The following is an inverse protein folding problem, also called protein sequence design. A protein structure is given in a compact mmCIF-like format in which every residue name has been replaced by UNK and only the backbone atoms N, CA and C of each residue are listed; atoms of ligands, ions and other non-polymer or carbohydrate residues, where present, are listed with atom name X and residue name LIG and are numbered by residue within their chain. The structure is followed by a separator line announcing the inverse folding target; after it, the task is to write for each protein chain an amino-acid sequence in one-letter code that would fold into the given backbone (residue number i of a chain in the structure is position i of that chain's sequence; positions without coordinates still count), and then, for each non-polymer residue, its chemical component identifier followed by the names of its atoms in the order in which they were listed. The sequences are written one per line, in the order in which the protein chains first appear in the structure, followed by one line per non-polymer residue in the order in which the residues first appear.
data_IF_965500887701
#
_entry.id   IF_965500887701
#
_cell.length_a   1.000
_cell.length_b   1.000
_cell.length_c   1.000
_cell.angle_alpha   90.00
_cell.angle_beta   90.00
_cell.angle_gamma   90.00
#
_symmetry.space_group_name_H-M   'P 1'
#
loop_
_entity.id
_entity.type
_entity.pdbx_description
1 polymer ?
#
# COMPACT_ATOMS: atom_id res chain seq x y z
N UNK A 1 20.15 -7.40 -17.68
CA UNK A 1 18.95 -6.91 -16.49
C UNK A 1 17.82 -6.70 -17.75
N UNK A 2 16.15 -7.05 -17.69
CA UNK A 2 15.42 -6.84 -18.52
C UNK A 2 14.02 -5.38 -17.45
N UNK A 3 14.11 -4.36 -18.45
CA UNK A 3 13.04 -3.42 -17.16
C UNK A 3 11.84 -4.57 -17.61
N UNK A 4 10.83 -4.65 -16.64
CA UNK A 4 9.42 -5.21 -16.04
C UNK A 4 8.62 -4.46 -15.54
N UNK A 5 8.79 -3.22 -14.75
CA UNK A 5 7.83 -2.45 -14.53
C UNK A 5 8.73 -1.32 -13.94
N UNK A 6 7.98 0.27 -14.14
CA UNK A 6 8.31 1.11 -14.11
C UNK A 6 7.19 2.18 -12.74
N UNK A 7 7.87 2.89 -11.08
CA UNK A 7 7.18 3.39 -10.83
C UNK A 7 7.34 5.00 -10.89
N UNK A 8 6.59 5.78 -9.98
CA UNK A 8 7.53 7.17 -9.13
C UNK A 8 8.81 7.10 -9.15
N UNK A 9 9.10 5.98 -8.12
CA UNK A 9 10.21 6.25 -7.54
C UNK A 9 11.44 5.61 -7.59
N UNK A 10 10.88 4.30 -8.29
CA UNK A 10 11.72 3.48 -8.89
C UNK A 10 11.67 2.57 -10.27
N UNK A 11 12.64 1.49 -10.97
CA UNK A 11 12.35 0.85 -11.83
C UNK A 11 12.34 -0.74 -11.40
N UNK A 12 11.63 -1.28 -11.98
CA UNK A 12 12.06 -2.91 -11.68
C UNK A 12 12.55 -3.95 -12.40
N UNK A 13 13.57 -4.34 -12.27
CA UNK A 13 14.12 -5.14 -13.47
C UNK A 13 14.13 -6.54 -13.04
N UNK A 14 13.90 -7.81 -13.57
CA UNK A 14 14.63 -9.15 -13.88
C UNK A 14 15.61 -9.15 -13.85
N UNK A 15 16.48 -9.79 -12.72
CA UNK A 15 17.77 -9.82 -13.05
C UNK A 15 18.02 -11.52 -13.05
N UNK A 16 17.09 -12.74 -13.23
CA UNK A 16 17.04 -13.62 -13.65
C UNK A 16 16.99 -14.61 -12.24
N UNK A 17 17.33 -16.03 -12.30
CA UNK A 17 17.19 -16.75 -11.23
C UNK A 17 16.15 -16.58 -10.25
N UNK A 18 14.82 -15.78 -10.52
CA UNK A 18 13.21 -15.84 -9.78
C UNK A 18 13.41 -14.49 -9.00
N UNK A 19 14.53 -13.62 -9.11
CA UNK A 19 14.70 -12.55 -8.75
C UNK A 19 14.51 -11.39 -8.74
N UNK A 20 14.39 -10.21 -8.43
CA UNK A 20 13.93 -8.71 -9.25
C UNK A 20 14.92 -7.77 -8.47
N UNK A 21 15.30 -7.05 -9.16
CA UNK A 21 16.03 -5.64 -8.47
C UNK A 21 14.64 -4.31 -8.54
N UNK A 22 14.52 -3.92 -7.23
CA UNK A 22 14.14 -2.56 -7.20
C UNK A 22 14.92 -1.39 -7.39
N UNK A 23 15.09 -0.82 -8.23
CA UNK A 23 16.05 0.20 -8.25
C UNK A 23 15.56 1.94 -8.23
N UNK A 24 15.89 2.49 -7.34
CA UNK A 24 15.24 3.76 -7.19
C UNK A 24 16.33 4.84 -8.21
N UNK A 25 15.34 5.57 -7.96
CA UNK A 25 15.94 6.89 -9.08
C UNK A 25 16.71 7.51 -8.31
N UNK A 26 18.10 7.85 -9.35
CA UNK A 26 19.31 8.63 -8.55
C UNK A 26 19.03 9.47 -7.10
N UNK A 27 18.48 10.07 -7.55
CA UNK A 27 18.29 11.36 -5.96
C UNK A 27 17.26 10.60 -5.15
N UNK A 28 17.00 9.53 -4.82
CA UNK A 28 15.70 8.84 -3.98
C UNK A 28 17.23 8.65 -2.85
N UNK A 29 16.71 9.10 -1.50
CA UNK A 29 17.15 9.22 -0.02
C UNK A 29 17.36 7.86 -0.14
N UNK A 30 18.66 7.45 0.46
CA UNK A 30 19.41 6.04 1.47
C UNK A 30 18.67 5.81 2.44
N UNK A 31 18.03 6.65 3.21
CA UNK A 31 17.52 6.44 4.09
C UNK A 31 16.23 5.67 4.12
N UNK A 32 15.82 6.16 2.91
CA UNK A 32 13.99 5.52 2.41
C UNK A 32 14.29 4.67 1.84
N UNK A 33 15.83 3.82 1.67
CA UNK A 33 15.20 2.93 0.89
C UNK A 33 16.00 1.61 1.64
N UNK A 34 16.53 2.30 2.83
CA UNK A 34 16.55 1.58 4.20
C UNK A 34 15.82 1.42 4.63
N UNK A 35 14.66 2.32 5.04
CA UNK A 35 13.50 1.97 5.60
C UNK A 35 12.34 1.16 5.07
N UNK A 36 12.48 1.02 3.91
CA UNK A 36 11.69 0.18 2.67
C UNK A 36 12.86 -1.61 3.17
N UNK A 37 13.69 -1.35 2.92
CA UNK A 37 14.18 -2.85 2.84
C UNK A 37 13.96 -3.16 4.98
N UNK A 38 14.26 -2.37 5.78
CA UNK A 38 13.92 -3.17 7.33
C UNK A 38 12.05 -3.22 7.10
N UNK A 39 11.90 -2.57 6.64
CA UNK A 39 10.30 -2.76 6.83
C UNK A 39 10.01 -4.46 6.03
N UNK A 40 10.41 -4.58 4.63
CA UNK A 40 10.31 -5.72 3.78
C UNK A 40 10.76 -6.76 4.50
N UNK A 41 12.17 -6.94 5.46
CA UNK A 41 12.68 -7.86 6.19
C UNK A 41 11.22 -7.92 7.60
N UNK A 42 10.93 -6.77 8.14
CA UNK A 42 10.40 -7.38 9.14
C UNK A 42 9.14 -7.90 8.51
N UNK A 43 7.98 -7.65 7.82
CA UNK A 43 7.37 -8.04 7.08
C UNK A 43 7.26 -9.31 6.96
N UNK A 44 8.47 -10.23 6.41
CA UNK A 44 8.51 -11.38 5.81
C UNK A 44 8.84 -11.68 7.25
N UNK A 45 9.56 -11.71 8.41
CA UNK A 45 9.57 -12.28 9.70
C UNK A 45 8.17 -12.94 10.20
N UNK A 46 7.32 -12.47 9.28
CA UNK A 46 5.85 -12.53 10.48
C UNK A 46 5.31 -13.83 9.52
N UNK A 47 6.30 -14.15 8.87
CA UNK A 47 5.46 -15.38 7.72
C UNK A 47 4.06 -15.28 6.82
N UNK A 48 3.91 -13.52 6.50
CA UNK A 48 3.39 -12.98 5.44
C UNK A 48 3.28 -13.61 4.10
N UNK A 49 2.11 -13.06 3.70
CA UNK A 49 2.18 -13.52 1.72
C UNK A 49 2.81 -12.46 0.96
N UNK A 50 4.10 -12.49 1.30
CA UNK A 50 5.05 -11.60 0.84
C UNK A 50 5.87 -11.99 0.06
N UNK A 51 6.91 -11.83 -0.95
CA UNK A 51 8.28 -11.94 -1.61
C UNK A 51 9.43 -11.89 -0.52
N UNK A 52 10.45 -12.70 -0.83
CA UNK A 52 11.58 -12.52 -0.11
C UNK A 52 12.08 -11.44 -0.52
N UNK A 53 12.49 -11.00 0.24
CA UNK A 53 13.61 -9.84 0.39
C UNK A 53 14.93 -10.31 0.95
N UNK A 54 15.68 -9.90 -0.06
CA UNK A 54 17.04 -10.77 -0.06
C UNK A 54 18.46 -9.59 0.53
N UNK A 55 18.75 -8.40 -0.28
CA UNK A 55 19.77 -7.64 0.21
C UNK A 55 19.24 -6.23 -0.31
N UNK A 56 20.08 -5.47 -0.16
CA UNK A 56 20.03 -3.93 -0.46
C UNK A 56 21.29 -3.90 -1.33
N UNK A 57 21.60 -3.22 -2.23
CA UNK A 57 22.35 -3.21 -3.16
C UNK A 57 22.36 -1.74 -4.05
N UNK A 58 23.70 -1.45 -4.58
CA UNK A 58 24.10 -0.05 -5.71
C UNK A 58 24.68 -0.48 -6.78
N UNK A 59 23.90 -0.06 -7.81
CA UNK A 59 24.21 0.49 -8.78
C UNK A 59 24.01 1.11 -9.82
N UNK A 60 25.10 1.87 -10.12
CA UNK A 60 24.93 3.25 -11.06
C UNK A 60 24.91 4.32 -10.12
N UNK A 61 25.35 3.99 -8.88
CA UNK A 61 24.92 5.15 -8.48
C UNK A 61 23.75 5.14 -7.45
N UNK A 62 22.74 4.40 -7.84
CA UNK A 62 21.56 4.41 -7.35
C UNK A 62 21.68 3.03 -6.46
N UNK A 63 20.54 3.24 -5.44
CA UNK A 63 20.08 2.23 -4.40
C UNK A 63 19.55 1.24 -5.03
N UNK A 64 18.96 0.00 -4.52
CA UNK A 64 18.28 -0.78 -5.17
C UNK A 64 17.99 -2.12 -3.92
N UNK A 65 17.17 -3.03 -3.91
CA UNK A 65 16.43 -3.86 -3.18
C UNK A 65 16.41 -5.02 -3.75
N UNK A 66 16.60 -6.24 -3.80
CA UNK A 66 16.76 -7.44 -4.54
C UNK A 66 15.68 -8.37 -4.08
N UNK A 67 14.29 -8.73 -4.56
CA UNK A 67 12.99 -9.40 -4.29
C UNK A 67 12.85 -10.52 -4.68
N UNK A 68 11.86 -11.35 -4.10
CA UNK A 68 12.22 -12.70 -4.97
C UNK A 68 10.74 -11.95 -6.17
N UNK A 69 10.82 -12.70 -7.19
CA UNK A 69 10.29 -12.60 -8.55
C UNK A 69 9.16 -13.07 -8.45
N UNK A 70 7.79 -12.38 -8.14
CA UNK A 70 6.29 -12.58 -8.56
C UNK A 70 5.86 -12.90 -10.02
N UNK A 71 5.66 -14.00 -10.84
CA UNK A 71 5.39 -14.11 -12.03
C UNK A 71 3.83 -14.00 -11.75
N UNK A 72 3.33 -13.32 -12.33
CA UNK A 72 1.87 -13.46 -12.78
C UNK A 72 1.29 -11.75 -13.06
N UNK A 73 0.12 -11.32 -12.43
CA UNK A 73 -0.47 -9.85 -12.62
C UNK A 73 -0.95 -9.31 -11.32
N UNK A 74 -1.16 -7.85 -11.61
CA UNK A 74 -1.47 -7.53 -10.21
C UNK A 74 -2.83 -7.71 -9.95
N UNK A 75 -3.70 -7.80 -8.57
CA UNK A 75 -4.90 -7.95 -8.47
C UNK A 75 -6.21 -7.42 -9.18
N UNK A 76 -5.81 -6.01 -9.28
CA UNK A 76 -6.71 -5.38 -10.13
C UNK A 76 -6.87 -6.38 -11.89
N UNK A 77 -5.77 -6.52 -12.27
CA UNK A 77 -5.54 -6.92 -13.17
C UNK A 77 -6.43 -7.94 -13.41
N UNK A 78 -6.22 -9.25 -12.78
CA UNK A 78 -6.54 -10.58 -12.34
C UNK A 78 -8.02 -10.49 -12.53
N UNK A 79 -8.82 -9.39 -11.45
CA UNK A 79 -10.04 -9.38 -11.30
C UNK A 79 -10.74 -8.86 -12.61
N UNK A 80 -10.51 -8.47 -13.25
CA UNK A 80 -10.51 -7.94 -14.80
C UNK A 80 -10.97 -8.48 -15.56
N UNK A 81 -9.73 -9.77 -15.91
CA UNK A 81 -9.44 -10.59 -16.32
C UNK A 81 -10.44 -12.21 -16.41
N UNK A 82 -10.56 -12.20 -15.59
CA UNK A 82 -10.93 -13.64 -14.89
C UNK A 82 -12.99 -12.73 -14.31
N UNK A 83 -12.99 -11.60 -14.61
CA UNK A 83 -14.68 -11.38 -14.19
C UNK A 83 -14.72 -11.60 -12.45
N UNK A 84 -13.65 -12.20 -11.62
CA UNK A 84 -13.44 -12.01 -10.52
C UNK A 84 -13.85 -11.14 -9.56
N UNK A 85 -14.33 -10.19 -9.55
CA UNK A 85 -14.83 -8.94 -8.70
C UNK A 85 -14.57 -9.31 -7.42
N UNK A 86 -15.92 -10.50 -7.01
CA UNK A 86 -16.30 -10.73 -5.76
C UNK A 86 -14.97 -11.53 -4.65
N UNK A 87 -14.90 -12.49 -5.55
CA UNK A 87 -13.45 -13.45 -4.94
C UNK A 87 -12.19 -12.37 -4.81
N UNK A 88 -11.83 -11.31 -5.59
CA UNK A 88 -10.65 -10.19 -5.64
C UNK A 88 -11.20 -9.61 -4.46
N UNK A 89 -12.06 -8.85 -3.88
CA UNK A 89 -12.06 -8.54 -2.89
C UNK A 89 -12.44 -9.40 -1.68
N UNK A 90 -12.33 -10.44 -1.72
CA UNK A 90 -11.76 -11.84 -0.62
C UNK A 90 -10.57 -11.84 -0.31
N UNK A 91 -9.82 -12.41 -1.36
CA UNK A 91 -8.20 -11.89 -1.26
C UNK A 91 -7.92 -10.74 -0.66
N UNK A 92 -8.24 -9.69 -1.01
CA UNK A 92 -8.00 -8.11 -0.89
C UNK A 92 -8.18 -8.25 0.48
N UNK A 93 -9.18 -8.44 1.41
CA UNK A 93 -9.61 -8.29 2.84
C UNK A 93 -9.00 -9.11 3.31
N UNK A 94 -8.60 -10.44 2.71
CA UNK A 94 -8.02 -11.97 3.84
C UNK A 94 -6.51 -11.20 3.81
N UNK A 95 -5.95 -10.73 2.91
CA UNK A 95 -4.65 -10.55 3.44
C UNK A 95 -4.40 -9.19 3.78
N UNK A 96 -4.79 -8.34 3.78
CA UNK A 96 -5.09 -6.89 4.68
C UNK A 96 -5.43 -7.56 6.04
N UNK A 97 -5.91 -8.08 6.24
CA UNK A 97 -6.72 -8.89 8.08
C UNK A 97 -5.37 -9.69 8.10
N UNK A 98 -4.72 -11.04 7.30
CA UNK A 98 -3.45 -11.30 7.93
C UNK A 98 -2.69 -10.27 8.12
N UNK A 99 -2.22 -8.99 7.69
CA UNK A 99 -1.38 -7.94 8.20
C UNK A 99 -1.72 -7.22 9.21
N UNK A 100 -2.93 -6.83 8.93
CA UNK A 100 -3.57 -6.36 10.59
C UNK A 100 -3.67 -7.35 11.79
N UNK A 101 -3.80 -8.20 11.84
CA UNK A 101 -3.53 -9.03 13.01
C UNK A 101 -2.20 -9.56 13.61
N UNK A 102 -0.69 -8.96 13.09
CA UNK A 102 0.12 -8.52 12.90
C UNK A 102 0.63 -7.65 14.07
N UNK A 103 1.47 -8.24 15.45
CA UNK A 103 1.91 -6.80 15.73
C UNK A 103 3.60 -6.40 15.75
N UNK A 104 3.99 -5.27 15.86
CA UNK A 104 5.47 -5.01 15.70
C UNK A 104 5.74 -3.61 16.25
N UNK A 105 6.43 -3.78 17.38
CA UNK A 105 6.69 -2.57 17.99
C UNK A 105 8.46 -1.92 17.16
N UNK A 106 8.82 -2.27 16.23
CA UNK A 106 9.85 -2.22 15.85
C UNK A 106 9.54 -1.58 14.57
N UNK A 107 8.47 -0.57 14.08
CA UNK A 107 8.17 -0.52 13.29
C UNK A 107 7.74 1.20 13.71
N UNK A 108 7.76 1.85 12.98
CA UNK A 108 7.68 3.54 12.97
C UNK A 108 6.49 3.38 13.64
N UNK A 109 5.91 4.02 14.47
CA UNK A 109 4.31 4.64 14.48
C UNK A 109 3.45 5.60 13.62
N UNK A 110 2.28 5.27 12.89
CA UNK A 110 1.78 5.68 12.00
C UNK A 110 1.62 7.53 12.12
N UNK A 111 1.39 8.05 13.51
CA UNK A 111 1.92 9.17 13.99
C UNK A 111 3.30 9.62 13.74
N UNK A 112 4.44 9.54 13.45
CA UNK A 112 5.71 9.64 13.50
C UNK A 112 5.83 9.71 12.06
N UNK A 113 5.45 8.49 10.76
CA UNK A 113 5.29 8.87 9.89
C UNK A 113 4.62 9.82 9.21
N UNK A 114 3.15 10.00 9.36
CA UNK A 114 2.53 11.43 9.08
C UNK A 114 3.29 12.39 9.34
N UNK A 115 3.85 12.59 10.83
CA UNK A 115 4.12 14.10 10.79
C UNK A 115 5.96 13.95 10.27
N UNK A 116 6.22 12.93 9.84
CA UNK A 116 7.59 12.80 9.11
C UNK A 116 6.93 13.91 7.74
N UNK A 117 6.05 13.23 7.17
CA UNK A 117 5.64 13.75 5.76
C UNK A 117 4.84 14.95 5.82
N UNK A 118 4.28 15.46 6.56
CA UNK A 118 3.33 16.52 7.05
C UNK A 118 4.27 17.96 7.39
N UNK A 119 5.45 17.55 7.78
CA UNK A 119 6.51 18.75 8.59
C UNK A 119 5.43 19.91 9.14
N UNK A 120 5.93 20.93 8.82
CA UNK A 120 5.01 22.14 9.57
C UNK A 120 4.25 22.74 8.56
N UNK A 121 3.63 22.19 7.46
CA UNK A 121 2.90 22.45 6.53
C UNK A 121 1.54 22.75 6.54
N UNK A 122 0.96 21.55 7.97
CA UNK A 122 -0.04 21.87 8.76
C UNK A 122 -0.25 21.60 10.25
N UNK A 123 -0.22 22.48 11.10
CA UNK A 123 0.06 22.30 12.13
C UNK A 123 -1.30 21.87 13.23
N UNK A 124 -2.50 22.31 12.31
CA UNK A 124 -3.72 21.81 12.82
C UNK A 124 -3.97 20.17 12.79
N UNK A 125 -3.51 19.71 11.45
CA UNK A 125 -3.23 18.08 11.28
C UNK A 125 -2.54 17.52 11.81
N UNK A 126 -1.61 18.03 12.57
CA UNK A 126 -1.10 17.42 13.68
C UNK A 126 -1.63 17.26 14.79
N UNK A 127 -2.22 18.22 15.32
CA UNK A 127 -2.93 18.62 16.69
C UNK A 127 -4.27 17.58 16.48
N UNK A 128 -5.03 17.55 15.34
CA UNK A 128 -5.66 16.21 14.68
C UNK A 128 -5.62 14.53 15.26
N UNK A 129 -4.30 14.49 14.70
CA UNK A 129 -3.44 13.24 14.67
C UNK A 129 -2.75 12.69 15.84
N UNK A 130 -2.48 13.93 16.77
CA UNK A 130 -2.02 13.76 18.57
C UNK A 130 -3.15 13.02 19.03
N UNK A 131 -4.61 13.28 18.59
CA UNK A 131 -5.94 13.18 19.20
C UNK A 131 -6.51 11.64 18.63
N UNK A 132 -5.71 11.26 17.71
CA UNK A 132 -6.17 9.98 17.22
C UNK A 132 -5.40 8.41 18.28
N UNK A 133 -5.98 7.43 18.49
CA UNK A 133 -5.61 6.15 19.25
C UNK A 133 -3.98 5.81 18.72
N UNK A 134 -3.63 5.43 19.54
CA UNK A 134 -2.23 4.79 19.27
C UNK A 134 -2.79 3.53 18.90
N UNK A 135 -1.99 2.90 18.28
CA UNK A 135 -1.64 1.30 17.92
C UNK A 135 -0.10 0.13 17.89
N UNK A 136 -0.37 -0.76 17.79
CA UNK A 136 0.75 -1.89 17.67
C UNK A 136 0.55 -2.93 16.27
N UNK A 137 -0.55 -2.83 15.46
CA UNK A 137 -0.61 -3.74 14.66
C UNK A 137 -0.14 -3.34 13.42
N UNK A 138 0.56 -4.16 12.60
CA UNK A 138 1.24 -4.02 11.30
C UNK A 138 0.31 -3.05 10.75
N UNK A 139 0.15 -1.94 9.79
CA UNK A 139 -0.51 -1.32 9.26
C UNK A 139 0.66 -0.96 7.48
N UNK A 140 0.06 -1.62 6.22
CA UNK A 140 0.46 -1.59 5.16
C UNK A 140 0.97 -0.10 4.65
N UNK A 141 -0.08 1.17 4.96
CA UNK A 141 0.03 2.22 4.65
C UNK A 141 -0.20 2.63 3.17
N UNK A 142 -0.20 1.41 2.27
CA UNK A 142 -0.15 1.86 0.81
C UNK A 142 -0.94 0.74 0.32
N UNK A 143 -2.21 0.22 0.94
CA UNK A 143 -2.65 -1.50 0.26
C UNK A 143 -3.84 -1.02 -0.13
N UNK A 144 -3.27 -1.42 -1.48
CA UNK A 144 -4.49 -1.20 -2.51
C UNK A 144 -3.98 -2.17 -3.96
N UNK A 145 -4.96 -2.64 -4.51
CA UNK A 145 -5.18 -3.82 -5.49
C UNK A 145 -3.84 -3.91 -6.63
N UNK A 146 -3.09 -2.83 -6.80
CA UNK A 146 -1.87 -3.12 -7.87
C UNK A 146 -0.43 -3.22 -6.76
N UNK A 147 -0.58 -3.30 -5.56
CA UNK A 147 0.16 -3.44 -4.42
C UNK A 147 0.09 -5.04 -4.19
N UNK A 148 -0.95 -5.69 -4.61
CA UNK A 148 -0.96 -7.12 -4.63
C UNK A 148 -0.93 -8.07 -5.91
N UNK A 149 0.45 -8.88 -5.67
CA UNK A 149 0.79 -9.83 -7.02
C UNK A 149 -0.44 -11.11 -6.60
N UNK A 150 -0.66 -11.73 -8.15
CA UNK A 150 -1.19 -13.02 -8.11
C UNK A 150 -0.48 -13.70 -9.12
N UNK A 151 0.29 -14.81 -8.55
CA UNK A 151 1.02 -15.49 -9.31
C UNK A 151 0.39 -16.47 -10.26
N UNK A 152 1.17 -17.05 -11.37
CA UNK A 152 0.51 -18.78 -12.51
C UNK A 152 -0.02 -19.25 -11.42
N UNK A 153 0.31 -19.70 -10.11
CA UNK A 153 -0.27 -20.88 -9.20
C UNK A 153 -1.81 -20.53 -8.45
N UNK A 154 -2.08 -18.93 -8.91
CA UNK A 154 -3.56 -17.84 -7.97
C UNK A 154 -2.63 -17.54 -6.73
N UNK A 155 -1.37 -18.02 -5.88
CA UNK A 155 -1.20 -17.16 -4.87
C UNK A 155 -0.90 -15.93 -4.88
N UNK A 156 -1.53 -14.94 -3.63
CA UNK A 156 -1.33 -13.70 -4.02
C UNK A 156 -0.25 -13.08 -2.71
N UNK A 157 0.82 -12.59 -3.27
CA UNK A 157 1.41 -12.27 -2.68
C UNK A 157 1.09 -10.26 -2.52
N UNK A 158 1.81 -9.77 -0.95
CA UNK A 158 1.53 -8.54 -1.07
C UNK A 158 3.02 -7.44 -1.25
N UNK A 159 3.19 -6.48 -1.49
CA UNK A 159 4.58 -5.93 -2.39
C UNK A 159 4.21 -4.22 -1.74
N UNK A 160 5.68 -3.61 -1.47
CA UNK A 160 5.42 -2.32 -1.44
C UNK A 160 5.52 -1.89 -0.69
N UNK A 161 6.61 -1.70 0.65
CA UNK A 161 6.88 -1.64 2.15
C UNK A 161 7.29 -0.47 2.33
N UNK A 162 7.53 0.45 1.54
CA UNK A 162 7.67 1.80 1.69
C UNK A 162 7.02 2.72 3.05
N UNK A 163 5.85 2.58 3.18
CA UNK A 163 4.51 3.08 3.79
C UNK A 163 4.34 1.99 5.19
N UNK A 164 5.13 0.87 5.61
CA UNK A 164 4.48 -0.12 6.47
C UNK A 164 5.12 0.33 7.46
N UNK A 165 4.36 0.67 8.55
CA UNK A 165 4.34 1.40 10.06
C UNK A 165 3.34 0.75 11.21
N UNK A 166 3.60 1.28 12.25
CA UNK A 166 2.50 0.26 13.30
C UNK A 166 1.43 1.28 13.56
N UNK A 167 0.19 0.81 13.83
CA UNK A 167 -0.77 1.80 14.09
C UNK A 167 -2.11 1.03 14.76
N UNK A 168 -3.36 1.58 14.31
CA UNK A 168 -4.64 0.69 14.94
C UNK A 168 -5.53 0.24 13.34
N UNK A 169 -5.97 -0.81 13.55
CA UNK A 169 -6.44 -1.03 12.42
C UNK A 169 -7.06 -0.34 11.46
N UNK A 170 -7.93 0.45 12.15
CA UNK A 170 -8.82 1.78 11.87
C UNK A 170 -8.06 2.23 10.89
N UNK A 171 -6.39 3.06 11.15
CA UNK A 171 -6.05 3.80 10.24
C UNK A 171 -5.59 2.79 8.84
N UNK A 172 -5.02 1.93 8.80
CA UNK A 172 -4.53 1.21 7.38
C UNK A 172 -6.01 1.07 7.10
N UNK A 173 -7.25 0.68 7.50
CA UNK A 173 -8.47 0.39 6.79
C UNK A 173 -9.01 1.91 5.94
N UNK A 174 -8.72 3.14 6.81
CA UNK A 174 -8.82 4.41 6.14
C UNK A 174 -8.38 4.84 5.31
N UNK A 175 -6.86 4.23 5.13
CA UNK A 175 -5.98 4.98 4.16
C UNK A 175 -6.13 3.87 3.17
N UNK A 176 -6.97 2.62 3.14
CA UNK A 176 -6.98 2.11 1.76
C UNK A 176 -7.98 2.57 1.02
N UNK A 177 -9.25 2.42 2.15
CA UNK A 177 -10.36 3.37 1.50
C UNK A 177 -10.24 4.92 0.65
N UNK A 178 -9.09 5.43 1.64
CA UNK A 178 -9.17 6.74 0.86
C UNK A 178 -8.00 6.88 -0.69
N UNK A 179 -7.66 5.75 -0.71
CA UNK A 179 -6.86 5.24 -1.65
C UNK A 179 -7.42 4.19 -2.83
N UNK A 180 -8.38 3.97 -2.12
CA UNK A 180 -9.60 2.87 -3.34
C UNK A 180 -10.98 4.02 -3.79
N UNK A 181 -11.44 5.01 -3.16
CA UNK A 181 -12.03 5.79 -3.61
C UNK A 181 -12.19 6.93 -4.58
N UNK A 182 -10.96 7.06 -5.24
CA UNK A 182 -10.76 7.91 -6.14
C UNK A 182 -10.67 9.29 -5.83
N UNK A 183 -10.34 10.31 -6.49
CA UNK A 183 -10.10 11.60 -7.03
C UNK A 183 -11.39 12.45 -6.24
N UNK A 184 -12.60 11.77 -6.30
CA UNK A 184 -13.71 12.62 -5.79
C UNK A 184 -14.27 13.83 -6.73
N UNK A 185 -13.55 13.16 -7.56
CA UNK A 185 -14.05 14.57 -8.74
C UNK A 185 -15.63 14.71 -9.50
N UNK A 186 -16.15 15.51 -9.56
CA UNK A 186 -17.99 15.57 -9.88
C UNK A 186 -18.48 14.64 -11.34
N UNK A 187 -19.89 13.78 -11.24
CA UNK A 187 -20.40 13.14 -11.56
C UNK A 187 -20.82 13.56 -13.29
N UNK A 188 -20.64 15.26 -13.24
CA UNK A 188 -21.07 16.21 -14.35
C UNK A 188 -19.90 15.60 -15.54
N UNK A 189 -20.54 15.45 -16.53
CA UNK A 189 -19.91 15.41 -17.92
C UNK A 189 -19.10 13.72 -17.96
N UNK A 190 -19.29 12.59 -17.29
CA UNK A 190 -18.67 11.60 -17.11
C UNK A 190 -19.94 10.39 -18.27
N UNK A 191 -19.39 9.62 -19.03
CA UNK A 191 -19.22 8.81 -19.48
C UNK A 191 -20.32 7.57 -18.83
N UNK A 192 -21.19 6.95 -19.75
CA UNK A 192 -21.52 5.60 -19.20
C UNK A 192 -20.93 4.79 -18.38
N UNK A 193 -20.07 4.64 -19.51
CA UNK A 193 -18.76 3.64 -18.98
C UNK A 193 -18.27 4.32 -18.04
N UNK A 194 -17.64 5.47 -17.63
CA UNK A 194 -17.06 5.93 -16.68
C UNK A 194 -17.69 5.78 -15.15
N UNK A 195 -19.37 6.02 -15.45
CA UNK A 195 -20.49 6.08 -13.86
C UNK A 195 -20.20 4.39 -13.94
N UNK A 196 -20.27 3.50 -14.78
CA UNK A 196 -20.28 2.21 -14.35
C UNK A 196 -19.05 1.51 -13.45
N UNK A 197 -17.89 2.21 -13.90
CA UNK A 197 -16.48 1.84 -12.92
C UNK A 197 -16.93 2.40 -11.70
N UNK A 198 -16.92 3.86 -11.65
CA UNK A 198 -17.89 4.72 -10.57
C UNK A 198 -18.51 3.39 -9.42
N UNK A 199 -19.50 3.04 -10.00
CA UNK A 199 -20.41 2.20 -9.03
C UNK A 199 -19.80 0.78 -8.46
N UNK A 200 -19.37 0.42 -9.90
CA UNK A 200 -18.01 -1.24 -9.38
C UNK A 200 -17.39 -1.07 -8.31
N UNK A 201 -17.08 0.60 -8.32
CA UNK A 201 -15.47 0.61 -7.81
C UNK A 201 -16.01 1.35 -5.71
N UNK A 202 -17.66 1.90 -5.80
CA UNK A 202 -18.12 2.00 -4.93
C UNK A 202 -18.96 0.43 -4.05
N UNK A 203 -18.99 0.01 -4.93
CA UNK A 203 -20.05 -1.37 -4.56
C UNK A 203 -18.41 -2.50 -3.75
N UNK A 204 -17.17 -2.25 -4.10
CA UNK A 204 -16.42 -2.83 -4.14
C UNK A 204 -16.25 -2.56 -2.72
N UNK A 205 -15.89 -0.71 -2.21
CA UNK A 205 -15.82 -0.51 -0.92
C UNK A 205 -16.59 -0.66 0.10
N UNK A 206 -17.81 -0.90 -0.24
CA UNK A 206 -19.27 -1.14 0.67
C UNK A 206 -18.84 -2.37 1.44
N UNK A 207 -18.78 -3.38 0.45
CA UNK A 207 -18.19 -4.78 0.51
C UNK A 207 -17.08 -4.64 1.42
N UNK A 208 -16.16 -4.31 1.03
CA UNK A 208 -14.72 -3.87 1.65
C UNK A 208 -14.60 -3.31 3.61
N UNK A 209 -15.64 -2.80 3.90
CA UNK A 209 -16.06 -1.97 5.33
C UNK A 209 -17.09 -3.14 5.63
N UNK A 210 -17.81 -4.06 5.07
CA UNK A 210 -18.82 -5.01 5.67
C UNK A 210 -17.82 -5.94 5.95
N UNK A 211 -16.62 -6.40 5.52
CA UNK A 211 -15.93 -7.56 5.69
C UNK A 211 -15.17 -7.23 6.80
N UNK A 212 -14.32 -5.35 7.12
CA UNK A 212 -13.99 -5.16 8.18
C UNK A 212 -15.01 -5.41 9.04
N UNK A 213 -16.12 -5.32 8.83
CA UNK A 213 -17.30 -4.97 10.29
C UNK A 213 -17.06 -3.49 10.59
N UNK A 214 -16.25 -2.40 9.65
CA UNK A 214 -16.32 -0.83 10.08
C UNK A 214 -17.27 -0.25 9.02
N UNK A 215 -17.78 0.91 9.81
CA UNK A 215 -18.46 2.30 9.25
C UNK A 215 -18.07 3.11 8.83
N UNK A 216 -18.19 3.35 7.96
CA UNK A 216 -17.95 5.06 7.58
C UNK A 216 -17.56 5.69 8.11
N UNK A 217 -18.18 6.38 8.70
CA UNK A 217 -18.10 7.24 10.09
C UNK A 217 -17.14 6.65 10.72
N UNK A 218 -16.57 5.59 11.41
CA UNK A 218 -16.04 5.59 11.97
C UNK A 218 -14.05 6.10 11.37
N UNK A 219 -14.40 5.92 9.97
CA UNK A 219 -12.64 6.42 8.99
C UNK A 219 -12.42 7.69 9.30
N UNK A 220 -13.94 8.52 9.77
CA UNK A 220 -13.76 10.14 9.74
C UNK A 220 -12.61 10.89 10.09
N UNK A 221 -12.42 10.50 11.05
CA UNK A 221 -11.16 11.04 11.96
C UNK A 221 -9.79 10.51 11.27
N UNK A 222 -10.03 9.83 10.44
CA UNK A 222 -8.27 9.59 10.05
C UNK A 222 -8.56 9.87 8.69
N UNK A 223 -9.33 10.32 8.42
CA UNK A 223 -9.43 10.47 6.29
C UNK A 223 -9.28 11.72 6.48
N UNK A 224 -9.48 12.63 7.35
CA UNK A 224 -9.23 13.99 7.35
C UNK A 224 -7.43 14.50 7.63
N UNK A 225 -6.98 13.25 8.24
CA UNK A 225 -5.90 13.13 8.27
C UNK A 225 -4.96 12.50 7.16
N UNK A 226 -5.12 11.62 7.21
CA UNK A 226 -4.77 10.86 5.60
C UNK A 226 -5.09 11.93 4.64
N UNK A 227 -5.88 12.53 4.19
CA UNK A 227 -5.88 13.51 2.94
C UNK A 227 -5.05 14.69 2.61
N UNK A 228 -4.93 15.21 3.63
CA UNK A 228 -3.45 15.98 4.16
C UNK A 228 -2.27 15.29 3.71
N UNK A 229 -1.96 14.30 4.31
CA UNK A 229 -0.46 13.57 4.14
C UNK A 229 -0.72 13.32 2.88
N UNK A 230 -1.83 12.89 2.34
CA UNK A 230 -1.28 12.20 1.05
C UNK A 230 -0.86 13.53 0.08
N UNK A 231 -1.55 14.99 0.47
CA UNK A 231 -1.33 15.54 -0.59
C UNK A 231 0.16 15.95 -0.61
N UNK A 232 0.44 16.05 0.90
CA UNK A 232 1.97 16.18 0.83
C UNK A 232 3.11 15.21 0.31
N UNK A 233 2.43 14.08 0.09
CA UNK A 233 3.34 13.35 -0.34
C UNK A 233 3.44 13.24 -2.13
N UNK A 234 2.74 13.94 -2.71
CA UNK A 234 3.01 14.41 -3.94
C UNK A 234 3.43 15.81 -4.12
N UNK A 235 3.87 16.19 -3.20
CA UNK A 235 4.46 17.38 -3.96
C UNK A 235 6.20 17.40 -3.66
#
# INVERSE_FOLDING_TARGET
MKLIGKGNTAEVYDIGNGKILKLFVESYPKFAVEHEYKNARIMQSFNLPVPACFEMTEVDNRYGIVYEKVSGCDLYEYMIKNNAGEKGIEIFYNLQNQILNCKCNELMSYKDFIKMIIGDKSPETIKKLDKLPDGENICHGDFHLWNILIDDSGKAKVIDFMNVCRGPKLYDIARTFYLLQGDGSSDEGKSEEEMAIIRQREKLLDKYLVLHGVKKEELQPYLEVIEVCHKCEML
#
